data_IF_429587177817
#
_entry.id   IF_429587177817
#
_cell.length_a   1.000
_cell.length_b   1.000
_cell.length_c   1.000
_cell.angle_alpha   90.00
_cell.angle_beta   90.00
_cell.angle_gamma   90.00
#
_symmetry.space_group_name_H-M   'P 1'
#
loop_
_entity.id
_entity.type
_entity.pdbx_description
1 polymer ?
#
# COMPACT_ATOMS: atom_id res chain seq x y z
N UNK A 1 -3.71 10.58 -16.93
CA UNK A 1 -4.04 10.26 -15.84
C UNK A 1 -3.22 8.94 -15.40
N UNK A 2 -2.95 9.90 -14.19
CA UNK A 2 -2.40 9.19 -13.38
C UNK A 2 -3.17 8.37 -12.61
N UNK A 3 -2.26 6.96 -13.13
CA UNK A 3 -3.31 5.91 -12.38
C UNK A 3 -2.61 5.67 -11.28
N UNK A 4 -3.10 5.08 -10.41
CA UNK A 4 -2.88 4.31 -9.02
C UNK A 4 -2.70 3.20 -9.58
N UNK A 5 -1.13 2.83 -9.84
CA UNK A 5 -0.70 1.38 -9.57
C UNK A 5 -1.93 0.47 -8.78
N UNK A 6 -2.02 0.58 -7.62
CA UNK A 6 -2.46 -0.09 -6.47
C UNK A 6 -4.31 0.22 -7.10
N UNK A 7 -4.70 -1.17 -7.14
CA UNK A 7 -6.07 -1.59 -7.10
C UNK A 7 -7.20 -1.90 -6.22
N UNK A 8 -8.10 -1.45 -6.15
CA UNK A 8 -9.18 -2.14 -4.65
C UNK A 8 -9.35 -3.67 -4.78
N UNK A 9 -8.92 -4.21 -5.56
CA UNK A 9 -8.84 -5.96 -5.62
C UNK A 9 -7.28 -6.12 -4.86
N UNK A 10 -6.63 -5.49 -5.57
CA UNK A 10 -5.01 -5.79 -4.46
C UNK A 10 -5.23 -5.42 -3.32
N UNK A 11 -5.88 -4.49 -2.85
CA UNK A 11 -5.80 -4.16 -1.17
C UNK A 11 -7.01 -4.97 -0.33
N UNK A 12 -8.09 -5.53 -0.97
CA UNK A 12 -8.84 -6.44 -0.57
C UNK A 12 -7.88 -7.91 -0.29
N UNK A 13 -7.33 -8.14 -1.24
CA UNK A 13 -6.45 -9.70 -1.11
C UNK A 13 -5.51 -9.54 -0.18
N UNK A 14 -4.90 -8.31 -0.06
CA UNK A 14 -3.68 -8.46 0.83
C UNK A 14 -4.26 -7.94 2.46
N UNK A 15 -5.54 -7.47 2.62
CA UNK A 15 -6.50 -7.49 4.03
C UNK A 15 -6.45 -9.00 4.16
N UNK A 16 -7.51 -10.19 3.21
CA UNK A 16 -7.95 -10.94 3.13
C UNK A 16 -6.53 -11.99 3.65
N UNK A 17 -5.57 -11.85 3.02
CA UNK A 17 -4.23 -12.57 3.44
C UNK A 17 -4.08 -12.93 4.92
N UNK A 18 -4.15 -11.86 5.63
CA UNK A 18 -3.59 -11.62 7.08
C UNK A 18 -2.82 -11.22 7.14
N UNK A 19 -1.85 -10.96 5.67
CA UNK A 19 -0.49 -10.27 6.03
C UNK A 19 -0.34 -9.30 6.10
N UNK A 20 0.73 -8.69 6.78
CA UNK A 20 0.80 -7.33 7.09
C UNK A 20 1.52 -6.67 5.43
N UNK A 21 0.91 -6.09 4.71
CA UNK A 21 1.42 -5.47 3.38
C UNK A 21 0.98 -4.42 3.27
N UNK A 22 2.03 -3.65 2.45
CA UNK A 22 1.69 -1.81 2.20
C UNK A 22 1.77 -1.64 0.84
N UNK A 23 1.42 -0.51 0.02
CA UNK A 23 1.95 -0.31 -1.22
C UNK A 23 2.20 0.96 -1.18
N UNK A 24 3.23 1.10 -2.29
CA UNK A 24 3.64 2.60 -2.44
C UNK A 24 2.89 3.21 -3.04
N UNK A 25 2.52 4.40 -3.17
CA UNK A 25 1.63 5.29 -3.89
C UNK A 25 2.44 5.68 -4.78
N UNK A 26 4.00 5.92 -4.98
CA UNK A 26 4.22 6.41 -5.74
C UNK A 26 5.04 5.99 -6.99
N UNK A 27 5.16 4.37 -6.68
CA UNK A 27 5.63 3.53 -7.81
C UNK A 27 4.85 2.23 -7.32
N UNK A 28 4.04 2.09 -6.61
CA UNK A 28 2.93 0.95 -7.00
C UNK A 28 3.44 -0.41 -6.31
N UNK A 29 4.65 -0.52 -5.48
CA UNK A 29 5.11 -1.56 -5.18
C UNK A 29 4.34 -2.00 -3.75
N UNK A 30 4.96 -3.23 -4.00
CA UNK A 30 4.08 -4.00 -2.84
C UNK A 30 5.52 -4.04 -1.55
N UNK A 31 5.23 -4.05 -0.39
CA UNK A 31 6.21 -4.58 0.82
C UNK A 31 5.41 -5.00 2.15
N UNK A 32 6.22 -6.34 2.06
CA UNK A 32 5.72 -6.64 3.41
C UNK A 32 6.31 -5.77 4.51
N UNK A 33 5.81 -7.03 5.84
CA UNK A 33 5.86 -5.83 7.12
C UNK A 33 5.28 -4.63 7.38
N UNK A 34 4.37 -4.18 6.51
CA UNK A 34 3.53 -2.86 6.43
C UNK A 34 2.57 -3.02 7.56
N UNK A 35 2.55 -2.13 8.45
CA UNK A 35 1.23 -2.67 9.54
C UNK A 35 0.28 -2.00 8.73
N UNK A 36 -0.83 -2.57 9.29
CA UNK A 36 -2.42 -1.77 8.13
C UNK A 36 -2.69 -0.43 8.21
N UNK A 37 -2.15 0.18 9.33
CA UNK A 37 -2.32 1.35 10.14
C UNK A 37 -1.02 2.20 9.29
N UNK A 38 -0.03 1.89 8.75
CA UNK A 38 0.87 2.30 8.74
C UNK A 38 1.20 3.46 7.69
N UNK A 39 1.55 4.89 7.74
CA UNK A 39 1.56 6.03 6.57
C UNK A 39 3.27 6.46 6.50
N UNK A 40 3.47 6.35 5.60
CA UNK A 40 4.51 7.37 4.93
C UNK A 40 5.89 6.61 5.38
N UNK A 41 6.00 5.00 5.19
CA UNK A 41 7.06 4.48 5.42
C UNK A 41 7.91 4.48 3.81
N UNK A 42 9.34 4.56 4.04
CA UNK A 42 10.07 4.89 3.04
C UNK A 42 10.37 3.34 2.04
N UNK A 43 9.56 3.72 0.70
CA UNK A 43 9.62 2.72 -0.40
C UNK A 43 10.87 1.81 -0.26
N UNK A 44 11.19 0.75 -0.70
CA UNK A 44 12.52 0.25 -0.63
C UNK A 44 12.80 0.11 -2.18
N UNK A 45 11.63 0.59 -3.15
CA UNK A 45 11.87 0.66 -4.46
C UNK A 45 12.30 1.88 -5.25
N UNK A 46 11.74 2.62 -4.30
CA UNK A 46 11.80 4.47 -5.09
C UNK A 46 12.55 5.14 -3.79
N UNK A 47 12.41 4.33 -2.34
CA UNK A 47 12.75 5.21 -1.64
C UNK A 47 11.91 6.83 -1.37
N UNK A 48 11.03 6.58 -1.35
CA UNK A 48 9.56 7.54 -1.25
C UNK A 48 9.16 7.23 0.19
N UNK A 49 9.06 8.66 0.77
CA UNK A 49 8.11 7.92 2.00
C UNK A 49 6.43 7.90 1.71
N UNK A 50 6.28 7.10 1.09
CA UNK A 50 4.94 6.82 0.54
C UNK A 50 4.18 5.82 0.81
N UNK A 51 4.67 4.71 1.25
CA UNK A 51 4.55 3.22 1.59
C UNK A 51 2.73 3.28 2.61
N UNK A 52 2.05 3.19 2.25
CA UNK A 52 1.08 3.21 3.03
C UNK A 52 0.70 1.60 3.66
N UNK A 53 -0.09 1.40 4.60
CA UNK A 53 -1.05 0.12 4.68
C UNK A 53 -1.95 -0.15 4.06
N UNK A 54 -2.29 -1.44 3.95
CA UNK A 54 -3.47 -1.83 3.17
C UNK A 54 -4.78 -0.92 3.56
N UNK A 55 -4.84 -1.18 4.97
CA UNK A 55 -6.12 -0.42 5.36
C UNK A 55 -6.05 1.03 5.46
N UNK A 56 -4.71 1.55 5.54
CA UNK A 56 -4.88 2.78 5.26
C UNK A 56 -5.37 3.55 4.19
N UNK A 57 -4.94 2.67 2.56
CA UNK A 57 -4.95 2.95 1.39
C UNK A 57 -6.57 2.53 1.51
N UNK A 58 -6.96 1.93 1.37
CA UNK A 58 -8.48 1.29 1.22
C UNK A 58 -9.09 2.82 1.71
N UNK A 59 -8.91 3.21 3.04
CA UNK A 59 -9.64 4.70 3.33
C UNK A 59 -9.79 5.54 2.66
N UNK A 60 -8.44 5.80 1.78
CA UNK A 60 -8.53 6.83 0.45
C UNK A 60 -9.03 6.45 -0.39
N UNK A 61 -9.13 5.34 -1.05
CA UNK A 61 -9.97 5.13 -1.89
C UNK A 61 -11.49 4.81 -1.85
N UNK A 62 -11.87 4.30 -1.02
CA UNK A 62 -13.59 4.04 -0.79
C UNK A 62 -13.91 4.99 -0.44
#
# INVERSE_FOLDING_TARGET
MAQSKITLDQITEALESGESLGFCLACGAMQDGVEPDARRYVCDACNEPRVYGAEEILMMIA
#
